data_IF_881216403091
#
_entry.id   IF_881216403091
#
_cell.length_a   1.000
_cell.length_b   1.000
_cell.length_c   1.000
_cell.angle_alpha   90.00
_cell.angle_beta   90.00
_cell.angle_gamma   90.00
#
_symmetry.space_group_name_H-M   'P 1'
#
loop_
_entity.id
_entity.type
_entity.pdbx_description
1 polymer ?
#
# COMPACT_ATOMS: atom_id res chain seq x y z
N UNK A 1 -16.73 11.87 -9.93
CA UNK A 1 -15.46 11.30 -9.88
C UNK A 1 -15.14 10.88 -8.72
N UNK A 2 -14.45 9.49 -8.35
CA UNK A 2 -14.07 8.92 -7.13
C UNK A 2 -13.06 9.69 -6.81
N UNK A 3 -12.65 10.27 -5.32
CA UNK A 3 -11.93 10.82 -4.57
C UNK A 3 -11.91 10.43 -3.25
N UNK A 4 -10.61 10.28 -2.36
CA UNK A 4 -10.50 9.69 -0.96
C UNK A 4 -10.57 11.18 -0.25
N UNK A 5 -11.95 11.47 0.21
CA UNK A 5 -11.80 12.40 1.55
C UNK A 5 -10.75 12.87 2.13
N UNK A 6 -9.97 12.09 3.00
CA UNK A 6 -8.87 12.31 3.91
C UNK A 6 -7.82 12.42 3.16
N UNK A 7 -7.30 11.71 1.98
CA UNK A 7 -6.18 12.39 1.39
C UNK A 7 -5.94 12.82 0.40
N UNK A 8 -7.06 13.33 -0.06
CA UNK A 8 -7.72 13.79 -1.69
C UNK A 8 -7.31 13.62 -3.12
N UNK A 9 -6.99 12.18 -2.77
CA UNK A 9 -6.70 11.29 -3.95
C UNK A 9 -7.62 11.68 -4.98
N UNK A 10 -7.09 11.34 -5.97
CA UNK A 10 -8.44 11.62 -7.13
C UNK A 10 -7.70 10.01 -8.42
N UNK A 11 -8.77 9.45 -7.92
CA UNK A 11 -8.55 8.03 -8.96
C UNK A 11 -8.54 7.99 -10.52
N UNK A 12 -9.08 9.30 -11.39
CA UNK A 12 -8.95 9.36 -12.55
C UNK A 12 -7.60 9.88 -12.85
N UNK A 13 -6.92 10.41 -11.99
CA UNK A 13 -6.08 11.34 -12.46
C UNK A 13 -4.65 10.62 -12.66
N UNK A 14 -4.73 8.86 -12.22
CA UNK A 14 -4.15 7.86 -12.44
C UNK A 14 -4.31 7.31 -13.71
N UNK A 15 -3.80 7.24 -14.81
CA UNK A 15 -4.13 6.82 -16.11
C UNK A 15 -3.21 4.79 -15.93
N UNK A 16 -3.27 4.19 -17.25
CA UNK A 16 -3.36 3.04 -17.16
C UNK A 16 -1.29 2.87 -17.26
N UNK A 17 -0.95 3.79 -18.25
CA UNK A 17 0.82 4.03 -18.34
C UNK A 17 1.46 4.52 -17.22
N UNK A 18 0.36 5.51 -16.42
CA UNK A 18 1.15 6.04 -15.47
C UNK A 18 1.65 4.58 -14.21
N UNK A 19 0.87 3.81 -14.34
CA UNK A 19 0.55 2.81 -13.07
C UNK A 19 1.98 2.04 -12.56
N UNK A 20 2.83 1.29 -13.76
CA UNK A 20 3.76 0.77 -13.27
C UNK A 20 4.79 1.49 -12.81
N UNK A 21 5.18 2.80 -13.18
CA UNK A 21 5.87 4.09 -12.74
C UNK A 21 5.58 4.87 -11.31
N UNK A 22 4.31 4.82 -11.39
CA UNK A 22 3.99 5.18 -9.57
C UNK A 22 4.27 4.09 -8.57
N UNK A 23 4.13 2.95 -9.10
CA UNK A 23 4.24 1.96 -8.18
C UNK A 23 5.72 1.57 -8.04
N UNK A 24 7.00 1.36 -8.74
CA UNK A 24 8.33 1.91 -8.74
C UNK A 24 8.36 2.85 -7.75
N UNK A 25 8.06 3.84 -7.93
CA UNK A 25 8.83 4.71 -7.17
C UNK A 25 8.59 4.39 -5.21
N UNK A 26 7.56 3.41 -4.85
CA UNK A 26 7.09 3.65 -3.67
C UNK A 26 8.40 3.05 -2.94
N UNK A 27 8.95 1.79 -3.51
CA UNK A 27 10.32 1.52 -2.64
C UNK A 27 10.95 2.31 -2.03
N UNK A 28 12.00 3.28 -3.16
CA UNK A 28 12.42 4.48 -2.59
C UNK A 28 11.68 5.51 -1.66
N UNK A 29 10.69 5.45 -1.64
CA UNK A 29 9.53 6.75 -0.90
C UNK A 29 9.78 5.95 0.41
N UNK A 30 9.04 4.61 0.76
CA UNK A 30 8.87 4.16 1.91
C UNK A 30 10.32 3.92 2.77
N UNK A 31 11.20 3.89 1.59
CA UNK A 31 12.77 3.35 2.81
C UNK A 31 12.95 4.72 2.83
N UNK A 32 13.03 5.68 2.11
CA UNK A 32 13.54 7.44 3.14
C UNK A 32 13.02 7.47 4.12
N UNK A 33 11.21 6.91 4.58
CA UNK A 33 10.82 7.38 5.84
C UNK A 33 11.33 6.10 6.87
N UNK A 34 11.47 5.11 6.44
CA UNK A 34 12.33 3.64 7.34
C UNK A 34 13.62 3.96 8.01
N UNK A 35 14.17 4.38 6.73
CA UNK A 35 15.63 4.38 6.75
C UNK A 35 16.47 5.46 6.67
N UNK A 36 15.98 6.74 6.94
CA UNK A 36 16.86 8.14 7.06
C UNK A 36 17.90 8.22 6.81
N UNK A 37 19.23 8.28 6.59
CA UNK A 37 20.86 8.77 6.62
C UNK A 37 21.38 9.16 7.79
N UNK A 38 20.18 10.16 8.54
CA UNK A 38 20.74 10.52 9.26
C UNK A 38 19.22 10.47 10.51
N UNK A 39 19.54 9.71 11.46
CA UNK A 39 18.66 9.26 12.41
C UNK A 39 18.98 9.12 14.22
N UNK A 40 18.25 9.36 15.23
CA UNK A 40 18.44 9.30 16.76
C UNK A 40 18.60 7.56 17.08
N UNK A 41 19.49 7.46 17.75
CA UNK A 41 19.34 5.88 17.92
C UNK A 41 18.18 5.40 18.75
N UNK A 42 16.97 6.24 18.94
CA UNK A 42 16.15 5.68 19.46
C UNK A 42 14.75 5.71 18.29
N UNK A 43 15.33 5.73 16.85
CA UNK A 43 14.42 5.65 15.76
C UNK A 43 14.11 4.28 15.51
N UNK A 44 14.60 3.70 15.84
CA UNK A 44 13.48 1.92 15.52
C UNK A 44 12.21 1.88 16.47
N UNK A 45 12.79 2.48 17.45
CA UNK A 45 11.45 2.71 18.82
C UNK A 45 10.57 3.32 18.53
N UNK A 46 11.13 4.88 17.41
CA UNK A 46 10.06 6.18 16.95
C UNK A 46 9.50 4.92 15.87
N UNK A 47 9.61 4.19 15.15
CA UNK A 47 9.13 3.25 13.95
C UNK A 47 7.85 1.95 14.32
N UNK A 48 8.39 1.97 15.48
CA UNK A 48 7.03 0.93 16.41
C UNK A 48 6.35 1.87 17.21
N UNK A 49 6.29 3.03 17.52
CA UNK A 49 5.39 3.55 18.39
C UNK A 49 4.33 3.93 18.18
N UNK A 50 2.94 3.79 18.38
CA UNK A 50 1.59 3.89 17.15
C UNK A 50 1.71 5.58 18.32
N UNK A 51 0.95 6.37 17.11
CA UNK A 51 0.39 7.99 17.44
C UNK A 51 -0.55 8.02 18.66
N UNK A 52 -1.45 6.88 18.61
CA UNK A 52 -2.91 6.69 19.50
C UNK A 52 -2.90 5.73 19.20
N UNK A 53 -3.89 4.82 20.15
CA UNK A 53 -4.00 3.44 20.20
C UNK A 53 -4.70 3.04 18.85
N UNK A 54 -5.51 3.29 17.92
CA UNK A 54 -6.22 3.17 16.92
C UNK A 54 -5.49 3.61 15.72
N UNK A 55 -4.26 4.22 15.65
CA UNK A 55 -3.18 4.49 14.72
C UNK A 55 -2.20 3.91 14.90
N UNK A 56 -1.83 2.98 13.56
CA UNK A 56 -1.11 2.11 13.65
C UNK A 56 0.39 3.09 13.24
N UNK A 57 1.64 2.55 13.73
CA UNK A 57 2.70 2.69 13.84
C UNK A 57 3.05 3.01 12.32
N UNK A 58 4.19 3.74 12.11
CA UNK A 58 5.13 3.67 11.16
C UNK A 58 5.53 2.72 10.41
N UNK A 59 6.07 1.36 11.17
CA UNK A 59 6.39 0.02 10.61
C UNK A 59 5.05 -0.41 10.35
N UNK A 60 4.14 -0.73 10.77
CA UNK A 60 2.61 -1.18 10.84
C UNK A 60 2.47 -1.04 9.30
N UNK A 61 2.10 0.58 9.11
CA UNK A 61 1.33 0.97 7.75
C UNK A 61 2.95 0.25 6.31
N UNK A 62 3.92 0.40 6.77
CA UNK A 62 4.67 -0.04 5.56
C UNK A 62 4.25 -1.31 5.22
N UNK A 63 4.44 -2.41 6.36
CA UNK A 63 3.93 -3.91 5.91
C UNK A 63 2.73 -3.98 5.55
N UNK A 64 1.75 -3.41 5.79
CA UNK A 64 0.24 -3.45 5.19
C UNK A 64 0.37 -3.30 4.03
N UNK A 65 0.90 -1.74 3.29
CA UNK A 65 1.50 -1.49 2.03
C UNK A 65 2.00 -2.55 1.22
N UNK A 66 3.19 -3.40 2.01
CA UNK A 66 3.64 -3.96 1.52
C UNK A 66 2.71 -5.80 0.87
N UNK A 67 2.00 -6.06 1.97
CA UNK A 67 1.08 -6.83 1.54
C UNK A 67 -0.32 -6.23 0.71
N UNK A 68 -0.61 -5.32 0.66
CA UNK A 68 -1.10 -4.77 -0.37
C UNK A 68 -0.75 -4.91 -2.14
N UNK A 69 0.31 -4.58 -2.02
CA UNK A 69 0.84 -4.62 -3.37
C UNK A 69 0.90 -6.12 -3.97
N UNK A 70 1.21 -7.24 -2.65
CA UNK A 70 1.50 -8.46 -3.05
C UNK A 70 -0.23 -8.84 -3.29
N UNK A 71 -1.42 -8.87 -2.57
CA UNK A 71 -2.49 -9.22 -2.44
C UNK A 71 -3.04 -8.53 -4.09
N UNK A 72 -2.81 -7.41 -4.15
CA UNK A 72 -3.18 -7.01 -5.44
C UNK A 72 -2.71 -7.50 -6.68
N UNK A 73 -1.82 -7.54 -6.71
CA UNK A 73 -0.70 -8.18 -7.62
C UNK A 73 -1.44 -9.89 -8.10
N UNK A 74 -1.88 -10.34 -7.33
CA UNK A 74 -2.39 -11.76 -7.45
C UNK A 74 -3.60 -11.95 -7.27
N UNK A 75 -4.60 -11.05 -6.97
CA UNK A 75 -5.69 -10.47 -7.48
C UNK A 75 -6.23 -9.96 -8.97
N UNK A 76 -4.91 -8.83 -9.51
CA UNK A 76 -4.73 -9.05 -11.18
C UNK A 76 -4.54 -10.29 -11.77
N UNK A 77 -4.08 -11.23 -11.39
CA UNK A 77 -3.53 -12.38 -11.72
C UNK A 77 -4.88 -13.30 -12.25
N UNK A 78 -5.42 -13.07 -10.93
CA UNK A 78 -7.18 -14.57 -10.82
C UNK A 78 -7.68 -13.61 -11.76
N UNK A 79 -8.01 -12.21 -11.75
CA UNK A 79 -9.46 -11.60 -12.87
C UNK A 79 -8.73 -11.50 -14.21
N UNK A 80 -7.38 -12.04 -14.20
CA UNK A 80 -7.05 -11.91 -15.74
C UNK A 80 -7.59 -13.51 -17.13
N UNK A 81 -7.26 -14.31 -15.45
CA UNK A 81 -8.29 -15.74 -16.05
C UNK A 81 -9.37 -16.27 -15.39
N UNK A 82 -9.59 -16.00 -14.72
CA UNK A 82 -11.48 -16.13 -14.28
C UNK A 82 -12.35 -15.19 -14.90
N UNK A 83 -13.07 -15.43 -14.76
CA UNK A 83 -14.66 -14.69 -14.89
C UNK A 83 -15.37 -13.44 -13.79
N UNK A 84 -14.96 -12.73 -13.52
CA UNK A 84 -15.20 -11.47 -12.41
C UNK A 84 -15.39 -12.31 -11.23
N UNK A 85 -14.24 -12.69 -10.73
CA UNK A 85 -13.97 -13.36 -9.57
C UNK A 85 -13.92 -12.50 -8.41
N UNK A 86 -14.76 -13.06 -7.73
CA UNK A 86 -14.77 -12.22 -5.96
C UNK A 86 -13.78 -12.43 -5.08
N UNK A 87 -13.54 -11.38 -4.73
CA UNK A 87 -11.87 -11.07 -3.95
C UNK A 87 -12.25 -11.04 -2.45
N UNK A 88 -11.80 -12.05 -1.49
CA UNK A 88 -11.71 -11.88 -0.21
C UNK A 88 -11.12 -10.49 0.26
N UNK A 89 -11.37 -9.88 1.26
CA UNK A 89 -11.17 -8.91 2.49
C UNK A 89 -9.88 -9.41 2.80
N UNK A 90 -9.08 -8.72 2.95
CA UNK A 90 -7.71 -8.60 3.33
C UNK A 90 -7.40 -8.52 4.88
N UNK A 91 -8.81 -8.52 5.23
CA UNK A 91 -8.56 -8.49 7.06
C UNK A 91 -7.30 -7.51 7.88
N UNK A 92 -7.03 -6.56 7.18
CA UNK A 92 -5.73 -5.88 7.39
C UNK A 92 -5.33 -5.89 9.05
N UNK A 93 -6.91 -5.55 9.84
CA UNK A 93 -6.53 -5.15 11.58
C UNK A 93 -5.86 -6.77 12.11
N UNK A 94 -6.79 -7.84 11.54
CA UNK A 94 -6.11 -9.25 12.11
C UNK A 94 -4.62 -9.58 11.40
N UNK A 95 -4.08 -8.92 9.91
CA UNK A 95 -2.89 -9.02 9.30
C UNK A 95 -1.63 -8.55 10.82
N UNK A 96 -2.13 -6.61 10.70
CA UNK A 96 -1.19 -6.65 12.10
C UNK A 96 -0.83 -7.70 13.10
N UNK A 97 -1.82 -8.35 14.01
CA UNK A 97 -1.65 -9.18 15.26
C UNK A 97 -1.01 -10.60 14.56
N UNK A 98 -1.36 -10.86 13.58
CA UNK A 98 -0.84 -12.81 13.28
C UNK A 98 0.35 -12.53 12.47
N UNK A 99 0.61 -11.42 11.52
CA UNK A 99 1.49 -10.98 11.06
C UNK A 99 2.45 -10.58 11.43
N UNK A 100 2.44 -10.22 12.70
CA UNK A 100 3.71 -9.32 13.98
C UNK A 100 4.02 -8.42 13.38
N UNK A 101 3.17 -7.31 12.30
CA UNK A 101 3.86 -6.40 12.15
C UNK A 101 4.93 -5.32 12.61
N UNK A 102 4.54 -4.98 13.74
CA UNK A 102 5.12 -4.04 14.79
C UNK A 102 6.02 -4.96 15.36
N UNK A 103 6.99 -6.01 14.80
CA UNK A 103 7.59 -7.10 15.36
C UNK A 103 8.52 -7.42 14.39
N UNK A 104 8.88 -6.93 13.31
CA UNK A 104 9.45 -7.39 12.04
C UNK A 104 10.59 -5.95 11.93
N UNK A 105 11.70 -6.96 11.49
CA UNK A 105 12.84 -5.94 10.91
C UNK A 105 12.58 -4.76 10.09
N UNK A 106 13.08 -3.00 10.49
CA UNK A 106 12.70 -1.98 9.24
C UNK A 106 13.19 -2.25 8.03
N UNK A 107 14.83 -2.79 8.46
CA UNK A 107 15.40 -2.77 6.85
C UNK A 107 14.54 -3.92 5.93
N UNK A 108 14.45 -5.36 6.02
CA UNK A 108 13.87 -5.92 5.73
C UNK A 108 12.44 -5.96 5.17
N UNK A 109 11.84 -4.87 5.82
CA UNK A 109 10.61 -4.76 5.66
C UNK A 109 10.30 -3.59 4.43
N UNK A 110 11.63 -2.61 4.51
CA UNK A 110 11.90 -1.66 3.28
C UNK A 110 12.29 -2.28 2.35
N UNK A 111 13.07 -3.32 2.30
CA UNK A 111 13.38 -4.38 1.16
C UNK A 111 12.46 -5.19 0.23
N UNK A 112 11.37 -5.53 1.38
CA UNK A 112 10.47 -6.25 1.14
C UNK A 112 9.37 -5.44 0.16
N UNK A 113 8.87 -4.27 0.82
CA UNK A 113 7.95 -3.20 0.02
C UNK A 113 8.56 -2.75 -1.10
N UNK A 114 10.16 -2.69 -1.55
CA UNK A 114 10.58 -1.99 -2.50
C UNK A 114 10.24 -3.20 -3.65
N UNK A 115 10.62 -4.13 -3.43
CA UNK A 115 9.93 -5.92 -4.27
C UNK A 115 8.78 -5.81 -4.42
N UNK A 116 8.12 -5.84 -3.55
CA UNK A 116 6.71 -5.99 -3.70
C UNK A 116 6.11 -4.97 -4.80
N UNK A 117 6.71 -3.76 -4.69
CA UNK A 117 6.07 -2.43 -5.51
C UNK A 117 6.84 -2.42 -6.80
N UNK A 118 7.77 -3.47 -7.13
CA UNK A 118 8.73 -3.77 -8.45
C UNK A 118 7.76 -4.96 -8.91
N UNK A 119 7.21 -5.90 -8.31
CA UNK A 119 6.54 -7.50 -8.74
C UNK A 119 4.79 -6.90 -9.33
N UNK A 120 4.32 -5.85 -8.65
CA UNK A 120 3.19 -5.44 -9.03
C UNK A 120 3.26 -3.85 -10.22
N UNK A 121 4.43 -3.60 -10.21
CA UNK A 121 4.26 -2.86 -11.50
C UNK A 121 4.76 -3.53 -12.64
N UNK A 122 5.33 -4.68 -12.56
CA UNK A 122 5.52 -5.90 -13.68
C UNK A 122 4.47 -6.55 -14.00
N UNK A 123 3.44 -6.39 -13.43
CA UNK A 123 1.86 -7.24 -13.51
C UNK A 123 1.22 -6.06 -14.40
N UNK A 124 1.05 -5.07 -14.12
CA UNK A 124 0.62 -3.56 -14.84
C UNK A 124 1.10 -3.35 -15.90
N UNK A 125 2.96 -3.66 -16.41
CA UNK A 125 3.30 -3.39 -17.34
C UNK A 125 2.35 -4.40 -18.38
N UNK A 126 2.96 -3.56 -19.56
CA UNK A 126 2.28 -4.26 -20.64
C UNK A 126 1.09 -4.98 -20.88
N UNK A 127 -0.38 -4.01 -19.61
CA UNK A 127 -1.58 -5.15 -20.05
C UNK A 127 -2.46 -3.99 -21.50
N UNK A 128 -3.17 -4.64 -22.26
CA UNK A 128 -3.87 -4.31 -23.00
C UNK A 128 -5.32 -3.68 -22.55
N UNK A 129 -5.69 -2.81 -23.19
CA UNK A 129 -7.00 -1.96 -22.90
C UNK A 129 -8.09 -2.98 -22.58
N UNK A 130 -8.56 -4.50 -23.11
CA UNK A 130 -8.96 -5.00 -22.95
C UNK A 130 -9.01 -6.03 -21.73
N UNK A 131 -7.50 -6.19 -20.94
CA UNK A 131 -7.38 -6.84 -19.99
C UNK A 131 -7.64 -5.87 -18.78
N UNK A 132 -7.80 -4.43 -18.87
CA UNK A 132 -7.32 -3.65 -17.85
C UNK A 132 -8.98 -3.35 -17.55
N UNK A 133 -10.10 -3.66 -18.57
CA UNK A 133 -11.50 -3.13 -18.69
C UNK A 133 -11.85 -5.20 -17.90
N UNK A 134 -11.00 -6.01 -18.02
CA UNK A 134 -11.79 -6.98 -17.25
C UNK A 134 -12.08 -6.84 -15.21
N UNK A 135 -13.33 -7.21 -15.34
CA UNK A 135 -14.34 -7.05 -13.95
C UNK A 135 -13.69 -7.97 -12.75
N UNK A 136 -13.62 -7.09 -11.57
CA UNK A 136 -13.83 -8.05 -10.35
C UNK A 136 -14.59 -7.68 -9.01
N UNK A 137 -14.97 -8.67 -8.68
CA UNK A 137 -15.99 -7.98 -7.07
C UNK A 137 -15.65 -7.64 -6.19
N UNK A 138 -15.04 -6.44 -5.76
CA UNK A 138 -14.03 -5.76 -5.34
C UNK A 138 -14.62 -5.73 -3.55
N UNK A 139 -14.27 -6.07 -2.63
CA UNK A 139 -15.12 -6.39 -1.25
C UNK A 139 -14.36 -5.51 0.28
N UNK A 140 -14.61 -4.05 -0.67
CA UNK A 140 -13.74 -2.89 0.24
C UNK A 140 -14.16 -1.43 0.06
N UNK A 141 -15.27 -0.59 0.49
CA UNK A 141 -15.54 -0.53 1.62
C UNK A 141 -16.71 -1.80 1.70
N UNK A 142 -17.54 -1.80 0.80
CA UNK A 142 -18.19 -2.63 0.06
C UNK A 142 -18.29 -3.21 -1.04
N UNK A 143 -18.69 -4.74 -1.24
CA UNK A 143 -18.72 -5.22 -2.53
C UNK A 143 -19.63 -4.42 -4.00
N UNK A 144 -18.37 -3.98 -4.63
CA UNK A 144 -18.71 -3.43 -5.93
C UNK A 144 -17.85 -4.07 -7.23
N UNK A 145 -18.70 -4.18 -8.48
CA UNK A 145 -18.38 -5.04 -9.64
C UNK A 145 -17.15 -3.29 -9.90
N UNK A 146 -16.27 -3.70 -10.29
CA UNK A 146 -14.70 -2.95 -10.47
C UNK A 146 -14.05 -3.63 -11.65
N UNK A 147 -13.33 -3.09 -12.54
CA UNK A 147 -12.57 -2.86 -13.44
C UNK A 147 -11.16 -3.04 -13.25
N UNK A 148 -10.32 -3.70 -13.65
CA UNK A 148 -8.62 -3.89 -13.59
C UNK A 148 -7.79 -2.74 -13.43
N UNK A 149 -8.38 -1.83 -14.17
CA UNK A 149 -7.65 -0.63 -13.85
C UNK A 149 -7.90 0.04 -12.97
N UNK A 150 -8.97 0.59 -11.92
CA UNK A 150 -9.30 0.19 -10.94
C UNK A 150 -8.67 -0.01 -9.78
N UNK A 151 -8.80 -0.91 -9.56
CA UNK A 151 -7.53 -2.22 -8.67
C UNK A 151 -6.05 -1.82 -8.96
N UNK A 152 -5.75 -1.09 -10.07
CA UNK A 152 -4.14 -0.53 -9.98
C UNK A 152 -4.17 0.91 -9.67
N UNK A 153 -5.18 1.42 -10.15
CA UNK A 153 -5.70 2.86 -9.28
C UNK A 153 -5.77 2.95 -7.48
N UNK A 154 -6.42 1.32 -7.12
CA UNK A 154 -6.76 2.09 -5.84
C UNK A 154 -5.28 1.18 -5.21
N UNK A 155 -4.80 0.68 -5.69
CA UNK A 155 -3.12 -0.24 -4.79
C UNK A 155 -2.58 1.27 -5.14
N UNK A 156 -2.60 1.88 -5.52
CA UNK A 156 -1.61 3.44 -5.69
C UNK A 156 -2.45 4.20 -4.64
N UNK A 157 -3.16 4.50 -4.79
CA UNK A 157 -4.18 5.39 -3.55
C UNK A 157 -3.68 4.58 -2.12
N UNK A 158 -3.56 3.49 -1.92
CA UNK A 158 -3.64 2.79 -0.80
C UNK A 158 -1.90 2.78 -0.67
N UNK A 159 -1.24 3.41 -1.68
CA UNK A 159 0.18 3.58 -1.19
C UNK A 159 0.83 5.05 -0.58
N UNK A 160 -0.03 5.77 -1.66
CA UNK A 160 0.03 7.22 -1.40
C UNK A 160 -0.79 8.00 -0.41
N UNK A 161 -1.92 6.74 0.32
CA UNK A 161 -2.86 7.28 1.23
C UNK A 161 -1.45 6.99 3.18
N UNK A 162 -1.06 5.87 2.95
CA UNK A 162 -0.77 5.29 3.82
C UNK A 162 0.93 5.77 3.48
N UNK A 163 1.59 6.77 2.85
CA UNK A 163 2.93 7.36 2.83
C UNK A 163 2.40 8.47 3.92
N UNK A 164 1.50 9.21 3.27
CA UNK A 164 1.30 10.42 4.69
C UNK A 164 0.72 10.00 5.79
N UNK A 165 0.09 8.80 5.47
CA UNK A 165 -0.03 8.73 7.70
C UNK A 165 0.99 7.87 8.05
N UNK A 166 2.29 7.59 7.63
CA UNK A 166 3.92 7.34 8.45
C UNK A 166 4.55 8.53 8.64
N UNK A 167 3.99 9.59 7.17
CA UNK A 167 4.99 11.02 7.82
C UNK A 167 3.79 12.04 8.57
N UNK A 168 2.91 11.87 9.22
CA UNK A 168 1.97 12.29 9.70
C UNK A 168 2.57 11.63 11.58
N UNK A 169 2.67 10.15 11.60
CA UNK A 169 2.69 9.61 12.39
C UNK A 169 4.13 9.33 12.98
N UNK A 170 5.17 9.49 12.49
CA UNK A 170 6.24 9.57 12.79
C UNK A 170 6.81 11.07 13.34
N UNK A 171 5.91 12.42 12.53
CA UNK A 171 5.66 13.90 13.01
C UNK A 171 5.73 13.86 14.57
N UNK A 172 3.91 13.29 14.48
CA UNK A 172 3.62 13.29 16.25
C UNK A 172 4.34 12.28 16.86
N UNK A 173 4.80 11.04 17.23
CA UNK A 173 5.74 10.62 17.91
C UNK A 173 6.94 10.98 17.82
N UNK A 174 7.40 12.00 17.55
CA UNK A 174 8.58 13.08 17.53
C UNK A 174 8.59 14.11 18.51
N UNK A 175 7.58 14.87 18.19
CA UNK A 175 7.19 15.92 18.80
C UNK A 175 6.78 15.09 20.53
N UNK A 176 6.23 14.07 20.60
CA UNK A 176 6.12 13.56 22.35
C UNK A 176 6.92 13.04 22.92
N UNK A 177 8.76 12.60 21.82
CA UNK A 177 9.67 12.20 22.38
C UNK A 177 10.72 13.16 22.89
N UNK A 178 10.74 14.21 22.52
CA UNK A 178 11.44 15.65 22.95
C UNK A 178 10.95 16.29 23.84
#
# INVERSE_FOLDING_TARGET
MERCDSCQFIYADVDAPALPTRFAAFGARYRALLLPPAHPASWDGILRTRPAEDVWSALEYACHVRDVFLVQRDRLYTALVEDTPVFAPMYRDHRVTLARYNAQDPQEVAAQLATAARLIAQAFEGLDPAQLQRRCIYNFPAPAERPLLWVGQHAVHEGEHHLRDVERGLARVRATAG
#
